data_IF_459516096215
#
_entry.id   IF_459516096215
#
_cell.length_a   1.000
_cell.length_b   1.000
_cell.length_c   1.000
_cell.angle_alpha   90.00
_cell.angle_beta   90.00
_cell.angle_gamma   90.00
#
_symmetry.space_group_name_H-M   'P 1'
#
loop_
_entity.id
_entity.type
_entity.pdbx_description
1 polymer ?
#
# COMPACT_ATOMS: atom_id res chain seq x y z
N UNK A 1 -5.05 8.37 -3.27
CA UNK A 1 -5.00 7.77 -4.64
C UNK A 1 -3.56 8.78 -5.71
N UNK A 2 -3.77 10.13 -5.42
CA UNK A 2 -3.27 10.63 -6.44
C UNK A 2 -1.77 10.32 -6.10
N UNK A 3 -1.00 10.69 -5.01
CA UNK A 3 0.11 10.65 -4.41
C UNK A 3 0.72 8.73 -5.15
N UNK A 4 0.26 7.48 -4.96
CA UNK A 4 0.69 6.73 -5.35
C UNK A 4 0.87 6.68 -6.43
N UNK A 5 0.21 7.33 -7.65
CA UNK A 5 0.06 7.18 -8.92
C UNK A 5 1.43 8.77 -8.98
N UNK A 6 1.53 9.66 -8.64
CA UNK A 6 2.51 10.45 -8.86
C UNK A 6 4.04 9.61 -8.32
N UNK A 7 4.23 8.93 -7.21
CA UNK A 7 5.08 8.04 -6.76
C UNK A 7 5.48 6.78 -8.00
N UNK A 8 4.25 6.23 -8.44
CA UNK A 8 4.29 5.19 -9.77
C UNK A 8 5.11 5.82 -10.68
N UNK A 9 4.02 7.12 -11.49
CA UNK A 9 4.77 7.94 -12.17
C UNK A 9 6.27 8.36 -12.92
N UNK A 10 7.35 8.46 -11.47
CA UNK A 10 8.38 8.84 -11.31
C UNK A 10 8.92 7.50 -12.22
N UNK A 11 10.24 8.35 -13.21
CA UNK A 11 10.95 7.30 -14.36
C UNK A 11 12.20 6.81 -13.14
N UNK A 12 13.37 5.70 -13.16
CA UNK A 12 13.83 5.34 -12.26
C UNK A 12 15.27 5.98 -11.91
N UNK A 13 15.25 7.22 -12.78
CA UNK A 13 16.35 8.39 -12.51
C UNK A 13 15.99 9.26 -11.31
N UNK A 14 14.81 9.46 -11.62
CA UNK A 14 13.73 10.46 -10.81
C UNK A 14 13.27 9.95 -9.42
N UNK A 15 13.37 8.49 -9.35
CA UNK A 15 12.99 7.83 -8.17
C UNK A 15 14.45 7.69 -7.33
N UNK A 16 15.25 7.63 -8.23
CA UNK A 16 17.04 7.30 -7.76
C UNK A 16 17.23 8.66 -7.10
N UNK A 17 17.13 9.68 -7.18
CA UNK A 17 17.48 10.79 -7.01
C UNK A 17 16.34 11.24 -5.35
N UNK A 18 15.47 11.06 -5.54
CA UNK A 18 14.76 11.52 -4.52
C UNK A 18 14.78 10.50 -3.07
N UNK A 19 15.36 9.14 -3.42
CA UNK A 19 15.89 8.45 -2.65
C UNK A 19 17.38 8.30 -2.46
N UNK A 20 18.04 9.16 -3.06
CA UNK A 20 19.67 9.49 -2.68
C UNK A 20 19.84 10.57 -1.70
N UNK A 21 18.67 10.60 -1.07
CA UNK A 21 18.91 11.59 -0.14
C UNK A 21 18.70 10.84 1.23
N UNK A 22 17.99 9.77 1.32
CA UNK A 22 17.64 9.16 2.27
C UNK A 22 18.64 8.21 2.45
N UNK A 23 19.33 7.59 1.18
CA UNK A 23 20.59 6.85 1.52
C UNK A 23 22.15 7.57 2.32
N UNK A 24 22.04 8.61 2.52
CA UNK A 24 23.04 9.27 2.80
C UNK A 24 22.78 9.24 4.19
N UNK A 25 22.27 8.51 5.25
CA UNK A 25 21.86 7.97 6.05
C UNK A 25 21.64 7.05 6.89
N UNK A 26 21.20 5.65 5.93
CA UNK A 26 20.89 4.60 5.81
C UNK A 26 21.57 3.62 4.53
N UNK A 27 22.82 2.97 4.78
CA UNK A 27 23.43 1.50 4.12
C UNK A 27 22.35 0.91 3.57
N UNK A 28 21.49 1.46 2.97
CA UNK A 28 20.20 0.11 2.92
C UNK A 28 19.83 0.22 1.19
N UNK A 29 19.73 -0.38 0.35
CA UNK A 29 19.55 -0.76 -1.18
C UNK A 29 18.51 0.50 -1.78
N UNK A 30 18.17 0.65 -2.58
CA UNK A 30 17.23 2.04 -3.30
C UNK A 30 16.19 0.61 -3.18
N UNK A 31 16.53 0.05 -4.08
CA UNK A 31 15.56 -1.17 -4.18
C UNK A 31 13.89 -1.89 -2.45
N UNK A 32 15.20 -1.90 -1.27
CA UNK A 32 14.40 -1.90 -0.14
C UNK A 32 13.77 -0.53 -0.34
N UNK A 33 14.34 0.49 -0.36
CA UNK A 33 13.31 1.69 0.03
C UNK A 33 12.15 1.74 -0.53
N UNK A 34 12.19 1.99 -2.18
CA UNK A 34 10.82 1.54 -2.90
C UNK A 34 10.28 0.78 -2.08
N UNK A 35 10.44 -0.75 -1.94
CA UNK A 35 9.39 -1.36 -1.72
C UNK A 35 8.88 -1.33 -0.50
N UNK A 36 9.35 -0.57 0.63
CA UNK A 36 8.81 -0.49 2.02
C UNK A 36 8.09 0.86 1.89
N UNK A 37 8.24 1.75 0.86
CA UNK A 37 7.58 2.96 0.60
C UNK A 37 6.14 2.66 0.11
N UNK A 38 6.70 1.90 -1.24
CA UNK A 38 5.00 0.98 -1.51
C UNK A 38 4.10 0.40 -0.65
N UNK A 39 4.59 -0.75 0.14
CA UNK A 39 4.20 -1.18 1.27
C UNK A 39 3.33 -0.28 2.46
N UNK A 40 4.44 0.62 2.87
CA UNK A 40 3.95 1.49 3.81
C UNK A 40 2.17 2.39 2.86
N UNK A 41 2.28 2.96 1.89
CA UNK A 41 1.42 3.81 1.07
C UNK A 41 0.25 2.99 1.05
N UNK A 42 0.37 1.64 0.75
CA UNK A 42 -0.67 0.64 0.62
C UNK A 42 -1.32 -0.08 2.00
N UNK A 43 -0.71 -0.03 3.11
CA UNK A 43 -1.04 -0.18 4.17
C UNK A 43 -2.04 1.00 4.63
N UNK A 44 -1.64 2.20 4.18
CA UNK A 44 -2.42 3.03 4.19
C UNK A 44 -3.43 3.68 3.71
N UNK A 45 -3.58 3.07 2.07
CA UNK A 45 -4.79 2.70 1.79
C UNK A 45 -5.62 1.98 2.03
N UNK A 46 -5.24 0.45 2.50
CA UNK A 46 -6.32 -0.28 2.74
C UNK A 46 -6.63 0.24 4.42
N UNK A 47 -6.71 0.31 5.41
CA UNK A 47 -6.73 1.55 6.37
C UNK A 47 -8.03 2.41 5.88
N UNK A 48 -7.62 2.87 5.01
CA UNK A 48 -8.32 4.74 4.43
C UNK A 48 -9.40 3.64 3.94
N UNK A 49 -9.55 2.85 2.80
CA UNK A 49 -10.69 2.19 2.34
C UNK A 49 -11.32 1.26 2.98
N UNK A 50 -11.21 0.57 4.21
CA UNK A 50 -11.79 -0.22 5.38
C UNK A 50 -12.74 0.95 6.44
N UNK A 51 -11.89 1.70 6.64
CA UNK A 51 -12.45 2.33 7.20
C UNK A 51 -13.92 3.15 6.27
N UNK A 52 -13.34 3.67 5.07
CA UNK A 52 -14.26 4.58 4.28
C UNK A 52 -15.66 3.30 4.49
N UNK A 53 -15.41 2.13 3.88
CA UNK A 53 -16.42 0.62 3.93
C UNK A 53 -17.17 0.37 5.01
N UNK A 54 -16.65 0.77 5.97
CA UNK A 54 -17.34 0.16 7.38
C UNK A 54 -18.38 1.67 7.72
N UNK A 55 -18.04 2.68 7.54
CA UNK A 55 -19.15 3.74 7.57
C UNK A 55 -20.23 3.85 6.87
N UNK A 56 -19.97 3.62 5.54
CA UNK A 56 -20.90 3.05 5.12
C UNK A 56 -21.58 2.08 4.86
N UNK A 57 -21.49 1.17 5.93
CA UNK A 57 -22.14 0.04 6.37
C UNK A 57 -21.76 -0.94 5.15
N UNK A 58 -21.37 -0.83 4.48
CA UNK A 58 -21.46 -2.18 3.23
C UNK A 58 -20.66 -3.87 4.09
N UNK A 59 -21.81 -4.16 3.29
CA UNK A 59 -21.61 -5.95 3.62
C UNK A 59 -20.09 -6.27 3.64
N UNK A 60 -19.22 -7.15 4.16
CA UNK A 60 -18.15 -7.75 4.53
C UNK A 60 -16.89 -6.67 3.78
N UNK A 61 -17.20 -5.55 4.64
CA UNK A 61 -16.36 -4.34 4.22
C UNK A 61 -14.61 -4.65 4.41
N UNK A 62 -14.06 -5.50 5.13
CA UNK A 62 -12.91 -5.56 4.78
C UNK A 62 -12.35 -6.79 3.95
N UNK A 63 -13.23 -7.65 3.69
CA UNK A 63 -13.52 -7.77 1.99
C UNK A 63 -12.83 -7.04 0.72
N UNK A 64 -14.18 -5.78 0.83
CA UNK A 64 -13.95 -5.51 -0.26
C UNK A 64 -12.96 -4.31 -0.26
N UNK A 65 -12.45 -3.91 0.52
CA UNK A 65 -11.59 -3.09 0.62
C UNK A 65 -10.44 -3.92 0.38
N UNK A 66 -9.91 -5.29 1.07
CA UNK A 66 -8.73 -5.60 0.30
C UNK A 66 -8.87 -6.06 -1.03
N UNK A 67 -10.21 -6.11 -1.69
CA UNK A 67 -9.95 -6.31 -3.13
C UNK A 67 -9.92 -4.81 -4.16
N UNK A 68 -10.34 -3.83 -3.38
CA UNK A 68 -9.59 -2.84 -3.80
C UNK A 68 -8.65 -1.94 -3.73
N UNK A 69 -7.97 -2.89 -2.62
CA UNK A 69 -6.25 -2.15 -3.02
C UNK A 69 -5.71 -3.33 -3.67
N UNK A 70 -5.97 -4.57 -3.80
CA UNK A 70 -5.81 -5.21 -4.79
C UNK A 70 -5.41 -5.32 -6.43
N UNK A 71 -6.88 -4.65 -6.66
CA UNK A 71 -7.49 -4.17 -8.28
C UNK A 71 -6.73 -2.62 -8.37
N UNK A 72 -6.25 -2.09 -7.22
CA UNK A 72 -5.45 -0.36 -7.34
C UNK A 72 -3.85 -0.71 -7.99
N UNK A 73 -3.46 -2.29 -6.78
CA UNK A 73 -1.95 -2.95 -7.11
C UNK A 73 -1.69 -3.04 -8.51
N UNK A 74 -2.69 -3.93 -8.99
CA UNK A 74 -2.78 -4.48 -10.60
C UNK A 74 -2.43 -3.46 -11.82
N UNK A 75 -3.61 -2.37 -11.47
CA UNK A 75 -3.66 -0.79 -11.92
C UNK A 75 -2.50 -0.52 -12.06
N UNK A 76 -1.58 -0.26 -10.75
CA UNK A 76 -0.24 0.72 -10.70
C UNK A 76 0.61 -0.01 -11.85
N UNK A 77 1.07 -1.11 -11.41
CA UNK A 77 1.86 -2.14 -12.10
C UNK A 77 1.88 -1.68 -13.48
N UNK A 78 0.71 -2.20 -14.05
CA UNK A 78 -0.10 -2.20 -15.40
C UNK A 78 0.61 -1.01 -15.84
N UNK A 79 -0.01 0.69 -15.08
CA UNK A 79 0.68 1.76 -15.57
C UNK A 79 1.88 1.65 -15.08
N UNK A 80 3.03 1.27 -15.00
CA UNK A 80 4.52 1.15 -14.68
C UNK A 80 5.01 0.19 -15.84
N UNK A 81 4.62 0.05 -16.24
CA UNK A 81 4.80 -1.10 -17.48
C UNK A 81 5.09 0.25 -18.90
N UNK A 82 4.54 1.23 -18.74
CA UNK A 82 4.37 2.31 -19.78
C UNK A 82 5.61 3.17 -19.04
N UNK A 83 5.99 2.99 -17.95
CA UNK A 83 7.17 3.96 -17.29
C UNK A 83 8.71 3.38 -17.93
N UNK A 84 9.18 4.25 -18.65
CA UNK A 84 10.60 4.14 -19.14
C UNK A 84 11.63 3.33 -18.24
N UNK A 85 12.27 2.32 -17.56
CA UNK A 85 13.11 2.07 -17.15
C UNK A 85 12.55 1.24 -15.97
N UNK A 86 11.14 0.69 -15.78
CA UNK A 86 10.49 0.01 -14.69
C UNK A 86 9.98 -1.16 -16.14
N UNK A 87 9.88 -2.41 -14.85
CA UNK A 87 9.70 -3.89 -15.56
C UNK A 87 8.28 -3.70 -14.41
N UNK A 88 7.26 -4.25 -15.02
CA UNK A 88 6.27 -4.69 -13.93
C UNK A 88 6.66 -6.20 -13.16
N UNK A 89 6.12 -5.92 -11.80
CA UNK A 89 7.08 -7.29 -10.90
C UNK A 89 5.43 -7.81 -10.28
N UNK A 90 5.27 -8.97 -10.58
CA UNK A 90 3.92 -9.56 -9.45
C UNK A 90 4.63 -9.43 -7.93
N UNK A 91 5.77 -9.44 -7.95
CA UNK A 91 6.24 -9.15 -6.42
C UNK A 91 6.02 -8.07 -5.98
N UNK A 92 6.03 -6.33 -6.57
CA UNK A 92 5.62 -5.75 -6.07
C UNK A 92 4.01 -5.54 -6.14
N UNK A 93 2.93 -6.28 -6.84
CA UNK A 93 1.62 -6.11 -6.11
C UNK A 93 1.25 -7.36 -4.86
N UNK A 94 2.40 -8.29 -4.52
CA UNK A 94 2.14 -9.01 -3.32
C UNK A 94 2.47 -8.17 -2.31
N UNK A 95 3.61 -7.25 -2.30
CA UNK A 95 4.28 -6.70 -1.43
C UNK A 95 3.04 -5.26 -0.74
N UNK A 96 2.28 -4.74 -2.04
CA UNK A 96 1.40 -4.08 -1.81
C UNK A 96 0.39 -4.02 -1.07
N UNK A 97 -0.11 -5.60 -1.80
CA UNK A 97 -1.39 -6.12 -1.04
C UNK A 97 -1.15 -6.99 0.09
N UNK A 98 0.39 -7.14 0.78
CA UNK A 98 0.80 -7.50 2.36
C UNK A 98 0.71 -6.18 2.72
N UNK A 99 1.30 -5.24 2.04
CA UNK A 99 1.02 -3.97 2.95
C UNK A 99 -0.87 -3.53 3.41
N UNK A 100 -1.65 -3.33 2.43
CA UNK A 100 -2.87 -3.29 2.50
C UNK A 100 -3.45 -4.46 3.92
N UNK A 101 -3.16 -5.54 3.61
CA UNK A 101 -3.88 -6.52 4.65
C UNK A 101 -3.39 -6.52 5.96
N UNK A 102 -2.00 -5.56 5.87
CA UNK A 102 -1.51 -5.92 7.55
C UNK A 102 -2.33 -5.09 8.37
N UNK A 103 -2.87 -3.25 7.79
CA UNK A 103 -3.11 -2.92 8.91
C UNK A 103 -5.03 -2.97 8.48
N UNK A 104 -5.52 -3.76 7.53
CA UNK A 104 -6.52 -3.93 7.74
C UNK A 104 -6.93 -5.24 9.02
N UNK A 105 -6.02 -5.74 8.88
CA UNK A 105 -6.10 -7.25 9.64
C UNK A 105 -6.13 -6.40 11.55
N UNK A 106 -4.57 -5.39 11.36
CA UNK A 106 -4.72 -4.95 12.59
C UNK A 106 -6.17 -4.15 13.40
N UNK A 107 -6.19 -3.25 12.48
CA UNK A 107 -7.82 -2.57 12.89
C UNK A 107 -9.03 -3.91 12.83
N UNK A 108 -9.01 -4.66 12.72
CA UNK A 108 -9.78 -5.65 12.47
C UNK A 108 -9.97 -6.34 13.78
N UNK A 109 -8.44 -6.96 14.27
CA UNK A 109 -8.10 -7.35 15.74
C UNK A 109 -8.60 -6.00 16.87
N UNK A 110 -8.45 -4.73 16.82
CA UNK A 110 -8.39 -4.00 17.47
C UNK A 110 -10.07 -3.17 17.91
N UNK A 111 -11.03 -3.71 16.54
CA UNK A 111 -11.90 -3.42 17.01
C UNK A 111 -12.90 -4.69 17.58
N UNK A 112 -12.49 -5.91 17.18
CA UNK A 112 -12.96 -7.08 18.36
C UNK A 112 -12.81 -7.17 19.69
N UNK A 113 -10.97 -6.17 20.22
CA UNK A 113 -10.87 -6.88 21.11
C UNK A 113 -11.18 -5.94 21.86
N UNK A 114 -11.88 -4.33 21.52
CA UNK A 114 -12.66 -3.26 21.75
C UNK A 114 -13.96 -3.74 22.08
N UNK A 115 -14.66 -4.92 21.58
CA UNK A 115 -15.96 -5.03 21.72
C UNK A 115 -16.18 -6.06 22.86
N UNK A 116 -14.75 -6.76 22.55
CA UNK A 116 -14.66 -7.79 23.90
C UNK A 116 -14.64 -6.98 25.32
N UNK A 117 -13.88 -5.63 25.76
CA UNK A 117 -13.95 -5.50 26.89
C UNK A 117 -15.25 -4.73 27.42
N UNK A 118 -16.07 -4.06 25.95
CA UNK A 118 -17.29 -3.79 26.73
C UNK A 118 -18.34 -4.74 26.78
N UNK A 119 -18.52 -5.91 26.82
CA UNK A 119 -18.96 -6.87 27.08
C UNK A 119 -18.97 -7.42 28.64
N UNK A 120 -17.81 -6.95 29.12
CA UNK A 120 -17.39 -7.30 30.40
C UNK A 120 -17.56 -6.50 31.67
#
# INVERSE_FOLDING_TARGET
MMLIFYFSNQNAEQSTQTSAWFLQFLPVSMHFIRKLAHFTIYALLGYNTLYMYKNYNVKRYALIALLTCILYACSDEWHQSFVSGRSPQITDICIDTCGALSLILLNMGLIRWKSSQKAL
#
